data_IF_004847195748
#
_entry.id   IF_004847195748
#
_cell.length_a   1.000
_cell.length_b   1.000
_cell.length_c   1.000
_cell.angle_alpha   90.00
_cell.angle_beta   90.00
_cell.angle_gamma   90.00
#
_symmetry.space_group_name_H-M   'P 1'
#
loop_
_entity.id
_entity.type
_entity.pdbx_description
1 polymer ?
#
# COMPACT_ATOMS: atom_id res chain seq x y z
N UNK A 1 16.35 3.44 21.22
CA UNK A 1 14.78 2.80 20.67
C UNK A 1 14.75 1.30 20.72
N UNK A 2 13.57 0.97 21.64
CA UNK A 2 13.62 -0.37 22.35
C UNK A 2 12.92 -1.37 21.27
N UNK A 3 13.78 -2.38 20.75
CA UNK A 3 13.84 -3.49 20.07
C UNK A 3 12.40 -4.25 19.91
N UNK A 4 12.13 -4.62 21.57
CA UNK A 4 10.72 -5.57 21.92
C UNK A 4 9.66 -4.67 21.98
N UNK A 5 9.71 -3.19 21.64
CA UNK A 5 8.23 -2.41 21.44
C UNK A 5 8.22 -2.53 19.93
N UNK A 6 8.69 -2.84 19.00
CA UNK A 6 8.73 -3.35 17.90
C UNK A 6 8.18 -4.78 17.58
N UNK A 7 8.68 -5.58 18.06
CA UNK A 7 8.07 -6.74 18.39
C UNK A 7 6.63 -7.22 19.16
N UNK A 8 6.60 -6.54 19.80
CA UNK A 8 5.10 -6.49 20.31
C UNK A 8 3.51 -5.56 19.89
N UNK A 9 4.21 -5.16 18.96
CA UNK A 9 3.10 -4.25 17.88
C UNK A 9 2.69 -5.23 16.78
N UNK A 10 1.57 -5.95 17.01
CA UNK A 10 1.07 -6.63 15.25
C UNK A 10 0.89 -5.73 14.58
N UNK A 11 1.43 -5.65 13.14
CA UNK A 11 1.11 -5.34 12.51
C UNK A 11 -0.53 -5.32 11.85
N UNK A 12 -0.82 -3.99 11.62
CA UNK A 12 -2.42 -3.88 11.66
C UNK A 12 -2.44 -4.36 10.33
N UNK A 13 -3.82 -5.14 10.21
CA UNK A 13 -4.25 -5.66 9.13
C UNK A 13 -4.21 -4.77 7.53
N UNK A 14 -4.34 -5.23 6.89
CA UNK A 14 -4.25 -4.63 5.40
C UNK A 14 -5.34 -4.73 5.00
N UNK A 15 -6.26 -3.76 4.25
CA UNK A 15 -6.95 -4.16 3.10
C UNK A 15 -6.45 -3.50 2.09
N UNK A 16 -6.75 -3.66 0.97
CA UNK A 16 -6.41 -3.25 -0.72
C UNK A 16 -7.64 -3.42 -1.17
N UNK A 17 -8.27 -1.94 -1.19
CA UNK A 17 -9.14 -1.93 -2.65
C UNK A 17 -8.97 -3.02 -3.88
N UNK A 18 -10.42 -3.17 -4.74
CA UNK A 18 -10.27 -3.72 -5.72
C UNK A 18 -9.26 -3.00 -6.67
N UNK A 19 -9.49 -1.44 -6.98
CA UNK A 19 -9.03 -0.99 -8.02
C UNK A 19 -7.77 -0.80 -7.75
N UNK A 20 -7.15 -0.62 -6.64
CA UNK A 20 -5.86 -0.83 -6.27
C UNK A 20 -5.03 -2.15 -6.37
N UNK A 21 -5.46 -3.14 -6.02
CA UNK A 21 -5.59 -4.80 -6.24
C UNK A 21 -4.70 -4.50 -8.07
N UNK A 22 -6.18 -4.25 -8.25
CA UNK A 22 -6.12 -4.76 -10.27
C UNK A 22 -4.99 -4.42 -11.54
N UNK A 23 -4.79 -2.98 -10.36
CA UNK A 23 -3.75 -1.88 -11.21
C UNK A 23 -2.15 -2.23 -10.42
N UNK A 24 -1.68 -2.12 -9.68
CA UNK A 24 -0.66 -2.08 -8.34
C UNK A 24 -0.30 -3.41 -8.33
N UNK A 25 -0.87 -4.45 -8.29
CA UNK A 25 -0.98 -6.14 -7.62
C UNK A 25 -0.88 -7.32 -8.84
N UNK A 26 -2.38 -7.10 -9.13
CA UNK A 26 -2.16 -8.21 -10.33
C UNK A 26 -1.21 -8.04 -11.15
N UNK A 27 -1.05 -9.05 -12.17
CA UNK A 27 0.11 -9.03 -13.11
C UNK A 27 -0.52 -10.18 -13.94
N UNK A 28 -1.75 -10.17 -14.71
CA UNK A 28 -1.57 -11.34 -15.43
C UNK A 28 -0.72 -12.14 -16.36
N UNK A 29 0.22 -11.47 -16.72
CA UNK A 29 0.93 -11.43 -17.94
C UNK A 29 2.56 -12.07 -17.01
N UNK A 30 2.44 -12.01 -15.86
CA UNK A 30 3.83 -12.86 -14.84
C UNK A 30 3.24 -12.63 -13.33
N UNK A 31 2.07 -13.77 -13.43
CA UNK A 31 1.50 -14.35 -11.45
C UNK A 31 2.74 -14.57 -10.80
N UNK A 32 4.19 -14.94 -11.09
CA UNK A 32 4.68 -14.30 -9.97
C UNK A 32 5.60 -13.83 -9.28
N UNK A 33 5.18 -12.41 -10.03
CA UNK A 33 5.98 -11.17 -9.59
C UNK A 33 3.96 -10.59 -8.42
N UNK A 34 3.19 -11.06 -9.03
CA UNK A 34 2.38 -10.53 -7.76
C UNK A 34 2.27 -10.46 -6.82
N UNK A 35 3.20 -11.57 -5.72
CA UNK A 35 3.67 -11.31 -4.55
C UNK A 35 4.43 -10.33 -4.02
N UNK A 36 5.33 -10.19 -4.76
CA UNK A 36 6.93 -9.14 -4.62
C UNK A 36 6.00 -7.97 -4.63
N UNK A 37 5.22 -7.46 -6.06
CA UNK A 37 4.21 -6.47 -6.02
C UNK A 37 2.95 -6.14 -4.93
N UNK A 38 2.40 -6.90 -4.18
CA UNK A 38 1.50 -7.14 -2.77
C UNK A 38 2.76 -6.46 -2.02
N UNK A 39 4.10 -7.25 -1.49
CA UNK A 39 4.72 -6.75 -0.47
C UNK A 39 5.65 -5.51 -0.58
N UNK A 40 5.77 -5.30 -1.67
CA UNK A 40 6.02 -3.43 -2.05
C UNK A 40 5.62 -2.78 -1.87
N UNK A 41 3.93 -2.72 -2.28
CA UNK A 41 3.12 -1.97 -1.85
C UNK A 41 3.00 -1.41 -0.37
N UNK A 42 2.38 -3.20 0.31
CA UNK A 42 2.11 -2.97 1.64
C UNK A 42 3.60 -2.02 2.56
N UNK A 43 4.65 -2.43 2.06
CA UNK A 43 5.68 -2.21 2.40
C UNK A 43 5.94 -0.61 2.58
N UNK A 44 5.61 0.10 1.08
CA UNK A 44 5.47 1.79 1.51
C UNK A 44 4.65 2.14 1.93
N UNK A 45 3.48 1.63 1.57
CA UNK A 45 2.42 2.27 2.23
C UNK A 45 2.49 2.05 3.77
N UNK A 46 3.19 0.84 4.62
CA UNK A 46 3.81 1.10 6.07
C UNK A 46 4.71 2.42 6.26
N UNK A 47 5.60 2.48 5.19
CA UNK A 47 6.83 3.39 5.58
C UNK A 47 6.08 4.81 5.34
N UNK A 48 5.08 5.21 4.12
CA UNK A 48 4.20 6.31 4.09
C UNK A 48 3.30 6.70 5.86
N UNK A 49 3.10 5.73 6.51
CA UNK A 49 2.46 5.57 7.71
C UNK A 49 3.38 6.35 8.98
N UNK A 50 4.56 5.77 8.83
CA UNK A 50 5.65 5.77 9.73
C UNK A 50 6.18 6.88 9.68
N UNK A 51 5.92 7.95 8.64
CA UNK A 51 6.48 9.03 8.33
C UNK A 51 5.53 10.15 8.61
N UNK A 52 4.50 9.58 8.69
CA UNK A 52 3.21 10.81 8.91
C UNK A 52 2.86 11.09 10.20
N UNK A 53 2.68 12.41 10.27
CA UNK A 53 2.36 12.97 12.02
C UNK A 53 1.03 12.08 12.72
N UNK A 54 1.65 12.09 13.87
CA UNK A 54 0.47 11.03 14.82
C UNK A 54 -0.52 11.74 15.02
N UNK A 55 -1.62 11.27 14.50
CA UNK A 55 -2.95 11.08 14.26
C UNK A 55 -3.59 11.18 12.97
N UNK A 56 -2.39 11.02 11.88
CA UNK A 56 -3.05 11.30 11.14
C UNK A 56 -3.66 10.17 10.36
N UNK A 57 -4.74 10.44 10.36
CA UNK A 57 -6.15 9.16 9.49
C UNK A 57 -5.70 8.75 7.92
N UNK A 58 -5.17 9.59 7.47
CA UNK A 58 -4.97 9.44 5.85
C UNK A 58 -4.18 9.82 5.44
N UNK A 59 -2.91 9.10 4.97
CA UNK A 59 -1.51 9.02 4.50
C UNK A 59 -1.44 9.09 2.89
N UNK A 60 -0.96 10.34 2.13
CA UNK A 60 -0.81 10.00 0.43
C UNK A 60 0.77 9.72 0.26
N UNK A 61 0.87 8.63 -0.79
CA UNK A 61 2.08 8.35 -1.29
C UNK A 61 2.10 8.21 -2.28
N UNK A 62 3.10 8.35 -3.13
CA UNK A 62 3.38 8.15 -4.57
C UNK A 62 3.66 6.93 -4.37
N UNK A 63 3.43 5.66 -5.55
CA UNK A 63 3.84 4.41 -6.23
C UNK A 63 4.56 4.16 -7.48
N UNK A 64 5.85 4.24 -8.09
CA UNK A 64 6.17 4.05 -8.99
C UNK A 64 5.77 2.59 -9.16
N UNK A 65 4.73 2.05 -10.87
CA UNK A 65 4.29 0.72 -10.86
C UNK A 65 4.13 0.78 -12.96
N UNK A 66 5.04 -0.21 -12.93
CA UNK A 66 4.67 -0.72 -14.22
C UNK A 66 3.07 -0.90 -14.81
N UNK A 67 1.88 -0.77 -15.47
CA UNK A 67 1.08 -1.14 -15.89
C UNK A 67 0.89 -2.86 -15.97
N UNK A 68 0.30 -3.49 -15.50
CA UNK A 68 0.62 -4.94 -15.70
C UNK A 68 -0.39 -5.83 -17.00
N UNK A 69 -1.06 -4.76 -18.10
CA UNK A 69 -1.04 -4.64 -19.47
C UNK A 69 -0.40 -4.12 -20.28
N UNK A 70 1.01 -3.65 -20.12
CA UNK A 70 1.91 -3.52 -20.99
C UNK A 70 1.08 -1.65 -21.72
N UNK A 71 0.50 -1.13 -21.26
CA UNK A 71 -0.10 -0.42 -21.53
C UNK A 71 0.77 1.43 -21.55
N UNK A 72 1.91 1.37 -22.81
CA UNK A 72 1.98 2.66 -22.63
C UNK A 72 2.14 4.13 -22.61
N UNK A 73 0.55 4.30 -22.34
CA UNK A 73 -0.25 5.66 -21.84
C UNK A 73 -0.20 5.07 -20.53
N UNK A 74 -0.38 4.34 -20.18
CA UNK A 74 -0.61 3.94 -18.40
C UNK A 74 0.38 5.00 -17.45
N UNK A 75 -0.15 5.84 -16.55
CA UNK A 75 0.52 6.59 -15.75
C UNK A 75 1.30 5.76 -14.95
N UNK A 76 2.62 6.05 -14.88
CA UNK A 76 3.98 4.85 -14.41
C UNK A 76 3.62 5.48 -12.48
N UNK A 77 3.50 6.65 -12.30
CA UNK A 77 2.85 7.41 -10.77
C UNK A 77 1.53 7.30 -10.46
N UNK A 78 1.65 6.53 -9.35
CA UNK A 78 0.36 6.30 -8.37
C UNK A 78 0.36 6.83 -7.28
N UNK A 79 -1.03 7.57 -7.09
CA UNK A 79 -0.73 8.13 -5.61
C UNK A 79 -2.28 7.30 -5.23
N UNK A 80 -1.46 6.60 -3.94
CA UNK A 80 -2.05 5.62 -3.52
C UNK A 80 -2.44 6.34 -1.72
N UNK A 81 -3.24 6.11 -1.38
CA UNK A 81 -3.66 6.78 0.14
C UNK A 81 -3.71 5.34 0.93
N UNK A 82 -3.09 5.38 2.37
CA UNK A 82 -3.29 4.81 3.20
C UNK A 82 -4.07 4.99 4.45
N UNK A 83 -5.11 4.60 4.48
CA UNK A 83 -6.55 4.99 6.20
C UNK A 83 -5.74 3.85 7.29
N UNK A 84 -6.37 4.59 8.46
CA UNK A 84 -6.46 4.36 9.61
C UNK A 84 -7.45 4.59 10.03
N UNK A 85 -8.03 2.98 10.15
CA UNK A 85 -9.42 2.87 10.92
C UNK A 85 -9.00 2.81 12.13
N UNK A 86 -9.28 3.43 13.58
CA UNK A 86 -9.32 4.09 14.76
C UNK A 86 -10.32 2.57 15.19
N UNK A 87 -10.94 2.43 14.78
CA UNK A 87 -12.49 1.21 15.56
C UNK A 87 -10.92 0.09 15.68
N UNK A 88 -10.54 -0.81 14.35
CA UNK A 88 -10.11 -2.18 14.45
C UNK A 88 -8.65 -1.97 14.37
N UNK A 89 -7.82 -1.29 14.59
CA UNK A 89 -6.54 -1.30 14.18
C UNK A 89 -6.24 -1.68 12.29
N UNK A 90 -7.26 -1.59 11.48
CA UNK A 90 -6.97 -2.22 9.84
C UNK A 90 -6.31 -0.44 9.35
N UNK A 91 -4.98 -1.07 8.47
CA UNK A 91 -5.50 -0.42 7.32
C UNK A 91 -5.94 -0.40 5.76
N UNK A 92 -6.63 1.08 5.07
CA UNK A 92 -6.90 0.49 3.99
C UNK A 92 -6.37 1.31 2.81
N UNK A 93 -5.79 0.73 1.51
CA UNK A 93 -5.22 0.91 0.96
C UNK A 93 -6.18 1.54 -0.30
N UNK A 94 -6.46 2.66 -0.77
CA UNK A 94 -6.93 2.97 -2.18
C UNK A 94 -6.57 4.07 -2.96
N UNK A 95 -6.64 4.38 -4.33
CA UNK A 95 -6.57 5.46 -4.59
C UNK A 95 -7.06 6.74 -4.20
N UNK A 96 -6.19 8.06 -4.15
CA UNK A 96 -6.63 9.14 -4.08
C UNK A 96 -7.78 9.89 -5.22
N UNK A 97 -9.37 10.16 -4.38
CA UNK A 97 -9.84 10.10 -5.02
C UNK A 97 -10.46 11.86 -5.90
#
# INVERSE_FOLDING_TARGET
MDMMALLSSTPPAVAIEEPVWEQLVKYPQAPDCENERLQRLIYHGFQALSQAPSGQGIVEFGYFCLPPDGDLHAPLWQNVCIKREYSDGQVTLTFDR
#
